data_IF_847934605468
#
_entry.id   IF_847934605468
#
_cell.length_a   1.000
_cell.length_b   1.000
_cell.length_c   1.000
_cell.angle_alpha   90.00
_cell.angle_beta   90.00
_cell.angle_gamma   90.00
#
_symmetry.space_group_name_H-M   'P 1'
#
loop_
_entity.id
_entity.type
_entity.pdbx_description
1 polymer ?
#
# COMPACT_ATOMS: atom_id res chain seq x y z
N UNK A 1 -28.43 8.71 2.42
CA UNK A 1 -27.11 8.54 2.18
C UNK A 1 -26.55 7.41 2.70
N UNK A 2 -25.77 6.19 1.21
CA UNK A 2 -24.99 5.22 1.40
C UNK A 2 -23.41 6.08 2.00
N UNK A 3 -23.00 4.59 1.95
CA UNK A 3 -21.11 4.36 2.14
C UNK A 3 -21.03 4.83 1.18
N UNK A 4 -21.73 4.32 -0.08
CA UNK A 4 -21.15 4.01 -1.44
C UNK A 4 -20.85 5.39 -2.24
N UNK A 5 -22.47 6.25 -2.12
CA UNK A 5 -22.00 7.38 -1.97
C UNK A 5 -21.32 8.63 -1.47
N UNK A 6 -20.80 8.26 -0.57
CA UNK A 6 -19.52 9.03 -0.06
C UNK A 6 -18.67 8.83 -0.78
N UNK A 7 -18.37 7.20 -0.78
CA UNK A 7 -16.81 6.53 -1.44
C UNK A 7 -16.66 7.03 -2.71
N UNK A 8 -17.58 7.32 -3.61
CA UNK A 8 -17.91 7.78 -4.86
C UNK A 8 -17.61 9.22 -4.84
N UNK A 9 -17.94 10.38 -4.02
CA UNK A 9 -17.60 11.52 -3.80
C UNK A 9 -16.44 11.63 -3.18
N UNK A 10 -15.65 10.84 -2.49
CA UNK A 10 -14.61 10.93 -2.03
C UNK A 10 -13.69 11.07 -3.42
N UNK A 11 -13.63 10.11 -3.87
CA UNK A 11 -12.62 9.49 -5.63
C UNK A 11 -13.07 10.77 -6.31
N UNK A 12 -14.63 11.06 -6.41
CA UNK A 12 -14.37 12.10 -7.69
C UNK A 12 -13.77 13.08 -7.36
N UNK A 13 -13.56 13.94 -6.29
CA UNK A 13 -13.02 14.83 -5.65
C UNK A 13 -11.33 14.76 -5.21
N UNK A 14 -11.21 13.24 -5.42
CA UNK A 14 -9.71 13.42 -4.86
C UNK A 14 -8.62 13.70 -6.66
N UNK A 15 -7.47 13.78 -6.34
CA UNK A 15 -6.29 14.28 -7.52
C UNK A 15 -6.55 12.50 -8.05
N UNK A 16 -6.17 12.74 -9.86
CA UNK A 16 -6.64 11.60 -10.36
C UNK A 16 -5.17 10.85 -10.19
N UNK A 17 -3.80 11.19 -9.82
CA UNK A 17 -3.10 10.02 -9.16
C UNK A 17 -3.44 9.23 -7.83
N UNK A 18 -3.89 9.96 -6.66
CA UNK A 18 -4.37 9.63 -5.45
C UNK A 18 -5.81 8.60 -5.91
N UNK A 19 -6.38 8.80 -6.77
CA UNK A 19 -7.74 7.81 -6.91
C UNK A 19 -6.69 6.34 -8.06
N UNK A 20 -5.54 6.80 -8.93
CA UNK A 20 -5.06 5.51 -8.84
C UNK A 20 -4.64 4.67 -7.57
N UNK A 21 -3.84 5.44 -6.67
CA UNK A 21 -3.11 5.09 -5.77
C UNK A 21 -4.00 4.06 -4.89
N UNK A 22 -5.23 5.03 -4.81
CA UNK A 22 -6.29 3.76 -3.62
C UNK A 22 -6.99 2.56 -4.06
N UNK A 23 -7.08 2.75 -5.39
CA UNK A 23 -7.67 1.75 -6.59
C UNK A 23 -6.72 0.69 -6.67
N UNK A 24 -5.50 0.87 -6.88
CA UNK A 24 -4.76 0.16 -6.78
C UNK A 24 -3.96 -0.40 -5.87
N UNK A 25 -3.85 0.35 -5.32
CA UNK A 25 -3.94 -0.32 -3.50
C UNK A 25 -4.67 -1.04 -2.98
N UNK A 26 -5.57 -0.98 -3.18
CA UNK A 26 -6.95 -1.32 -3.02
C UNK A 26 -6.80 -3.04 -3.77
N UNK A 27 -6.42 -3.03 -4.89
CA UNK A 27 -6.39 -3.94 -5.83
C UNK A 27 -5.12 -5.23 -5.09
N UNK A 28 -3.86 -4.79 -4.88
CA UNK A 28 -2.73 -5.08 -4.20
C UNK A 28 -3.17 -5.88 -2.70
N UNK A 29 -3.96 -5.02 -2.01
CA UNK A 29 -4.40 -5.21 -0.51
C UNK A 29 -5.19 -6.36 -0.78
N UNK A 30 -6.31 -6.88 -1.47
CA UNK A 30 -6.90 -7.89 -1.72
C UNK A 30 -6.19 -9.31 -2.19
N UNK A 31 -5.00 -8.67 -3.04
CA UNK A 31 -4.14 -10.00 -3.68
C UNK A 31 -3.35 -10.58 -2.26
N UNK A 32 -2.94 -9.59 -1.44
CA UNK A 32 -2.46 -9.48 -0.51
C UNK A 32 -2.86 -10.66 0.65
N UNK A 33 -4.50 -10.38 0.81
CA UNK A 33 -5.04 -10.75 1.44
C UNK A 33 -5.82 -12.44 1.60
N UNK A 34 -5.44 -12.19 0.39
CA UNK A 34 -6.34 -13.76 -0.43
C UNK A 34 -4.36 -14.68 -1.01
N UNK A 35 -3.56 -14.49 -0.74
CA UNK A 35 -1.99 -14.89 -0.91
C UNK A 35 -1.51 -15.47 0.11
N UNK A 36 -1.81 -14.68 1.24
CA UNK A 36 -1.07 -15.44 2.62
C UNK A 36 -1.58 -16.78 3.08
N UNK A 37 -0.71 -17.42 3.66
CA UNK A 37 -0.80 -18.73 4.05
C UNK A 37 -1.38 -18.25 5.79
N UNK A 38 -2.18 -17.67 5.74
CA UNK A 38 -2.94 -17.67 7.69
C UNK A 38 -3.83 -18.37 7.73
N UNK A 39 -4.08 -19.43 8.80
CA UNK A 39 -4.99 -19.38 9.41
C UNK A 39 -6.59 -19.27 9.50
N UNK A 40 -6.45 -17.75 9.60
CA UNK A 40 -6.99 -16.88 10.28
C UNK A 40 -7.89 -15.87 9.45
N UNK A 41 -8.67 -15.79 9.31
CA UNK A 41 -9.40 -14.75 7.91
C UNK A 41 -9.07 -13.04 8.75
N UNK A 42 -9.41 -12.83 10.20
CA UNK A 42 -9.01 -11.74 10.81
C UNK A 42 -7.44 -11.68 10.68
N UNK A 43 -6.81 -12.59 10.44
CA UNK A 43 -5.15 -11.89 10.28
C UNK A 43 -5.26 -11.56 8.59
N UNK A 44 -5.44 -12.40 7.94
CA UNK A 44 -5.67 -11.84 6.71
C UNK A 44 -6.34 -10.48 6.05
N UNK A 45 -7.31 -10.10 6.45
CA UNK A 45 -8.42 -8.89 6.92
C UNK A 45 -7.18 -7.59 7.14
N UNK A 46 -6.76 -7.69 8.09
CA UNK A 46 -5.64 -7.07 8.70
C UNK A 46 -4.35 -6.17 8.05
N UNK A 47 -3.38 -8.22 7.51
CA UNK A 47 -2.69 -7.61 6.53
C UNK A 47 -2.87 -7.06 5.13
N UNK A 48 -4.27 -6.97 4.03
CA UNK A 48 -4.90 -6.38 3.71
C UNK A 48 -4.76 -4.60 4.03
N UNK A 49 -5.80 -4.40 4.85
CA UNK A 49 -5.99 -3.49 5.29
C UNK A 49 -4.66 -2.65 5.46
N UNK A 50 -3.99 -2.92 6.43
CA UNK A 50 -2.11 -2.12 6.69
C UNK A 50 -1.76 -2.47 5.22
N UNK A 51 -1.89 -2.82 4.23
CA UNK A 51 -1.23 -2.88 2.51
C UNK A 51 -1.98 -2.35 2.10
N UNK A 52 -3.41 -1.16 2.26
CA UNK A 52 -4.25 -0.64 1.21
C UNK A 52 -3.74 0.62 2.09
N UNK A 53 -3.34 1.19 2.84
CA UNK A 53 -2.43 1.48 3.83
C UNK A 53 -1.36 2.61 3.56
N UNK A 54 -0.48 1.36 3.43
CA UNK A 54 0.78 1.47 2.74
C UNK A 54 0.98 2.08 1.46
N UNK A 55 -0.09 1.33 0.34
CA UNK A 55 -0.49 2.33 -1.12
C UNK A 55 -0.95 3.41 -0.61
N UNK A 56 -1.25 4.08 0.26
CA UNK A 56 -2.33 5.96 -0.10
C UNK A 56 -0.95 6.18 0.65
N UNK A 57 0.17 6.23 1.48
CA UNK A 57 0.86 7.10 2.19
C UNK A 57 2.61 6.78 1.03
N UNK A 58 2.77 5.96 1.17
CA UNK A 58 4.34 5.00 0.23
C UNK A 58 4.18 5.29 -1.12
N UNK A 59 2.72 4.97 -1.66
CA UNK A 59 2.34 5.00 -3.66
C UNK A 59 2.53 5.93 -3.84
N UNK A 60 2.10 7.24 -3.31
CA UNK A 60 2.75 8.31 -4.24
C UNK A 60 4.15 8.92 -4.04
N UNK A 61 4.84 8.74 -3.01
CA UNK A 61 6.11 8.70 -3.58
C UNK A 61 7.18 7.65 -4.44
N UNK A 62 6.33 6.75 -4.50
CA UNK A 62 7.13 5.48 -5.01
C UNK A 62 6.32 6.01 -6.54
N UNK A 63 5.00 6.06 -6.89
CA UNK A 63 4.95 6.65 -7.75
C UNK A 63 5.40 7.59 -8.73
N UNK A 64 5.46 8.73 -8.20
CA UNK A 64 6.36 9.71 -8.27
C UNK A 64 7.67 9.72 -9.08
N UNK A 65 8.39 8.66 -8.08
CA UNK A 65 9.84 8.11 -8.27
C UNK A 65 9.52 7.61 -9.93
N UNK A 66 9.08 6.33 -9.92
CA UNK A 66 8.65 5.74 -10.78
C UNK A 66 8.82 6.47 -12.14
N UNK A 67 7.64 7.11 -12.13
CA UNK A 67 7.36 8.48 -13.04
C UNK A 67 8.45 9.44 -13.12
N UNK A 68 9.38 9.86 -13.03
CA UNK A 68 10.27 10.42 -12.54
C UNK A 68 11.64 9.97 -13.66
N UNK A 69 11.35 8.71 -13.80
CA UNK A 69 12.59 7.35 -14.25
C UNK A 69 11.73 6.97 -15.31
N UNK A 70 10.64 7.00 -15.72
CA UNK A 70 10.13 6.13 -16.96
C UNK A 70 8.75 7.02 -18.05
N UNK A 71 8.78 8.32 -17.20
CA UNK A 71 7.85 8.89 -17.70
C UNK A 71 6.35 8.34 -17.75
N UNK A 72 6.22 6.87 -17.15
CA UNK A 72 4.75 6.42 -17.46
C UNK A 72 3.37 7.05 -16.93
N UNK A 73 3.55 8.39 -16.25
CA UNK A 73 2.56 9.27 -15.94
C UNK A 73 1.70 8.35 -14.75
N UNK A 74 0.31 8.43 -15.31
CA UNK A 74 -0.95 7.51 -13.88
C UNK A 74 -0.47 6.05 -14.14
N UNK A 75 0.12 5.59 -15.09
CA UNK A 75 0.54 3.94 -14.67
C UNK A 75 1.78 3.39 -13.72
N UNK A 76 2.63 5.12 -13.10
CA UNK A 76 3.42 4.95 -12.66
C UNK A 76 2.59 4.37 -10.79
N UNK A 77 2.02 5.65 -11.28
CA UNK A 77 1.05 5.47 -9.55
C UNK A 77 -0.17 4.30 -9.45
N UNK A 78 -0.57 3.83 -10.48
CA UNK A 78 -0.91 2.33 -10.46
C UNK A 78 0.00 1.72 -10.31
N UNK A 79 1.18 1.25 -10.54
CA UNK A 79 2.10 0.18 -10.57
C UNK A 79 2.50 0.35 -8.98
N UNK A 80 2.61 1.67 -8.80
CA UNK A 80 3.26 2.10 -7.37
C UNK A 80 2.07 1.44 -5.86
N UNK A 81 1.25 2.14 -6.06
CA UNK A 81 -0.30 1.69 -5.53
C UNK A 81 -0.43 0.07 -5.32
N UNK A 82 -0.49 -0.73 -5.98
CA UNK A 82 -0.75 -1.90 -6.66
C UNK A 82 0.72 -2.55 -5.41
N UNK A 83 1.70 -2.54 -5.94
CA UNK A 83 3.04 -2.51 -5.16
C UNK A 83 3.36 -2.63 -3.80
N UNK A 84 2.71 -1.56 -3.43
CA UNK A 84 3.03 -0.99 -2.17
C UNK A 84 1.24 -1.28 -1.56
N UNK A 85 0.25 -2.25 -2.13
CA UNK A 85 -0.79 -2.81 -1.25
C UNK A 85 -0.64 -4.26 -1.11
N UNK A 86 0.20 -4.63 -2.34
CA UNK A 86 0.64 -5.90 -2.36
C UNK A 86 2.01 -6.01 -1.42
N UNK A 87 2.84 -5.64 -0.94
CA UNK A 87 4.32 -5.80 -0.64
C UNK A 87 4.79 -4.50 0.86
N UNK A 88 3.93 -3.56 0.35
CA UNK A 88 4.42 -2.28 1.46
C UNK A 88 5.20 -2.73 2.64
N UNK A 89 4.13 -3.19 3.40
CA UNK A 89 4.40 -3.22 4.59
C UNK A 89 5.74 -4.54 5.04
N UNK A 90 5.70 -5.38 4.08
CA UNK A 90 6.80 -6.41 4.57
C UNK A 90 7.85 -5.52 3.84
N UNK A 91 8.05 -4.48 3.23
CA UNK A 91 9.13 -3.79 2.59
C UNK A 91 9.47 -2.96 3.80
N UNK A 92 8.62 -2.44 4.50
CA UNK A 92 8.80 -1.72 5.60
C UNK A 92 9.80 -2.31 6.57
N UNK A 93 9.00 -3.40 6.87
CA UNK A 93 10.00 -4.79 7.85
C UNK A 93 11.02 -4.74 7.57
N UNK A 94 11.58 -4.93 6.16
CA UNK A 94 12.56 -5.74 5.43
C UNK A 94 13.75 -4.74 5.91
N UNK A 95 13.73 -3.47 5.59
CA UNK A 95 13.88 -2.27 5.71
C UNK A 95 14.42 -1.69 7.12
N UNK A 96 13.31 -1.67 8.03
CA UNK A 96 13.27 -1.53 9.72
C UNK A 96 14.63 -2.27 9.84
N UNK A 97 14.53 -3.95 9.68
CA UNK A 97 15.30 -4.63 10.39
C UNK A 97 16.86 -4.47 9.36
N UNK A 98 16.79 -3.93 8.42
CA UNK A 98 18.43 -3.85 7.56
C UNK A 98 19.03 -2.18 8.26
N UNK A 99 18.14 -0.98 8.30
CA UNK A 99 18.44 -0.24 8.54
C UNK A 99 18.88 0.31 10.56
N UNK A 100 17.76 -0.52 10.85
CA UNK A 100 17.73 -0.33 12.74
C UNK A 100 18.31 -1.44 13.25
N UNK A 101 19.27 -1.53 13.86
CA UNK A 101 19.93 -2.72 14.92
C UNK A 101 18.87 -3.18 15.69
N UNK A 102 18.65 -4.16 15.99
CA UNK A 102 17.84 -4.95 17.05
C UNK A 102 18.15 -4.08 18.09
N UNK A 103 16.97 -3.71 18.50
CA UNK A 103 16.56 -3.53 19.87
C UNK A 103 16.59 -4.42 20.80
N UNK A 104 17.77 -4.87 21.64
CA UNK A 104 17.99 -4.99 22.54
C UNK A 104 19.10 -6.50 22.80
N UNK A 105 20.36 -6.29 22.95
CA UNK A 105 21.37 -6.58 23.73
C UNK A 105 22.25 -5.90 24.37
N UNK A 106 21.36 -5.12 25.41
CA UNK A 106 21.88 -4.55 26.66
C UNK A 106 23.36 -5.57 27.30
N UNK A 107 24.19 -5.03 27.21
CA UNK A 107 25.40 -5.77 28.13
C UNK A 107 25.31 -5.46 29.49
N UNK A 108 24.57 -5.94 30.38
CA UNK A 108 24.52 -5.63 32.10
C UNK A 108 24.81 -7.28 32.52
#
# INVERSE_FOLDING_TARGET
MTILDEISRLLGAAPEHVSALIVSGAGGALVRALSLPEESWGRRALHGVIGALSAIFLGGVVGHLIDSLTGAGISAYLAAGFLMGEGGIAAVHALRRRLLPPEGKDNG
#
